data_IF_334317266828
#
_entry.id   IF_334317266828
#
_cell.length_a   1.000
_cell.length_b   1.000
_cell.length_c   1.000
_cell.angle_alpha   90.00
_cell.angle_beta   90.00
_cell.angle_gamma   90.00
#
_symmetry.space_group_name_H-M   'P 1'
#
loop_
_entity.id
_entity.type
_entity.pdbx_description
1 polymer ?
#
# COMPACT_ATOMS: atom_id res chain seq x y z
N UNK A 1 52.38 0.86 59.33
CA UNK A 1 52.18 2.00 59.38
C UNK A 1 51.31 2.54 58.57
N UNK A 2 49.46 2.96 58.33
CA UNK A 2 49.25 2.95 59.53
C UNK A 2 47.51 3.16 59.04
N UNK A 3 46.48 2.40 59.72
CA UNK A 3 45.57 2.14 60.64
C UNK A 3 44.88 3.51 60.09
N UNK A 4 43.38 3.43 59.79
CA UNK A 4 41.60 3.71 60.29
C UNK A 4 41.49 5.12 59.95
N UNK A 5 39.62 4.83 60.06
CA UNK A 5 38.88 4.25 60.47
C UNK A 5 37.54 4.81 60.25
N UNK A 6 36.80 3.89 60.16
CA UNK A 6 35.34 3.53 60.67
C UNK A 6 34.45 4.95 60.31
N UNK A 7 33.54 5.60 59.30
CA UNK A 7 32.05 5.18 60.39
C UNK A 7 30.73 5.32 60.23
N UNK A 8 29.99 4.25 60.75
CA UNK A 8 28.74 3.91 60.45
C UNK A 8 27.31 3.97 60.62
N UNK A 9 26.20 3.87 59.81
CA UNK A 9 24.90 3.70 60.60
C UNK A 9 23.89 3.21 59.96
N UNK A 10 23.28 2.13 60.53
CA UNK A 10 22.20 1.34 60.21
C UNK A 10 20.87 2.22 60.86
N UNK A 11 19.70 1.88 60.18
CA UNK A 11 18.61 1.40 60.34
C UNK A 11 17.74 0.76 60.01
N UNK A 12 17.64 -0.56 60.76
CA UNK A 12 16.24 -1.42 60.23
C UNK A 12 15.03 -1.58 60.68
N UNK A 13 13.94 -1.80 60.09
CA UNK A 13 13.07 -2.04 60.84
C UNK A 13 11.75 -3.16 60.12
N UNK A 14 11.50 -3.92 60.96
CA UNK A 14 10.76 -5.24 60.66
C UNK A 14 9.21 -5.54 61.12
N UNK A 15 8.44 -6.09 60.83
CA UNK A 15 7.38 -6.52 61.43
C UNK A 15 5.98 -6.71 60.54
N UNK A 16 6.04 -8.19 60.38
CA UNK A 16 5.13 -9.36 60.86
C UNK A 16 3.53 -8.91 61.05
N UNK A 17 2.58 -9.81 60.85
CA UNK A 17 2.18 -10.90 60.96
C UNK A 17 0.60 -11.32 60.29
N UNK A 18 0.22 -12.04 59.61
CA UNK A 18 -1.01 -12.88 60.00
C UNK A 18 -2.23 -12.09 59.75
N UNK A 19 -3.47 -12.73 59.11
CA UNK A 19 -3.88 -14.39 59.52
C UNK A 19 -5.28 -14.87 58.90
N UNK A 20 -5.62 -15.83 58.95
CA UNK A 20 -6.60 -16.87 58.62
C UNK A 20 -7.80 -16.79 57.66
N UNK A 21 -8.15 -17.71 56.79
CA UNK A 21 -9.65 -17.92 56.73
C UNK A 21 -9.65 -18.88 55.27
N UNK A 22 -9.99 -20.44 55.94
CA UNK A 22 -10.33 -21.55 55.31
C UNK A 22 -11.70 -22.10 54.78
N UNK A 23 -11.43 -22.80 53.66
CA UNK A 23 -12.77 -23.61 53.43
C UNK A 23 -14.32 -23.29 53.43
N UNK A 24 -14.89 -23.65 51.65
CA UNK A 24 -15.62 -24.83 52.08
C UNK A 24 -16.45 -25.14 50.38
N UNK A 25 -16.10 -26.44 49.68
CA UNK A 25 -17.33 -26.86 49.11
C UNK A 25 -18.60 -27.18 49.14
N UNK A 26 -19.65 -27.40 47.84
CA UNK A 26 -19.95 -28.86 47.93
C UNK A 26 -21.08 -28.67 47.05
N UNK A 27 -20.78 -30.29 46.72
CA UNK A 27 -21.55 -30.60 45.04
C UNK A 27 -23.06 -30.62 45.62
N UNK A 28 -23.85 -30.71 44.33
CA UNK A 28 -24.91 -31.44 43.68
C UNK A 28 -25.84 -31.28 42.18
N UNK A 29 -25.57 -31.77 41.81
CA UNK A 29 -26.73 -32.27 40.35
C UNK A 29 -27.70 -31.58 39.81
N UNK A 30 -28.54 -31.62 38.81
CA UNK A 30 -29.12 -32.53 37.59
C UNK A 30 -29.43 -31.87 36.90
N UNK A 31 -29.08 -33.10 35.84
CA UNK A 31 -29.38 -33.21 34.45
C UNK A 31 -30.61 -32.76 33.77
N UNK A 32 -30.10 -32.04 32.38
CA UNK A 32 -31.37 -32.36 31.34
C UNK A 32 -30.79 -31.96 30.27
N UNK A 33 -30.58 -32.92 29.25
CA UNK A 33 -30.98 -33.54 27.84
C UNK A 33 -30.87 -32.16 26.89
N UNK A 34 -30.72 -31.39 26.15
CA UNK A 34 -31.28 -31.69 24.33
C UNK A 34 -30.23 -31.54 23.38
N UNK A 35 -30.69 -31.93 22.34
CA UNK A 35 -29.54 -32.78 21.48
C UNK A 35 -29.51 -31.59 20.38
N UNK A 36 -28.22 -31.34 19.90
CA UNK A 36 -28.40 -30.99 18.17
C UNK A 36 -28.52 -31.72 17.07
N UNK A 37 -29.09 -31.32 16.34
CA UNK A 37 -29.10 -31.84 14.71
C UNK A 37 -28.07 -31.15 13.96
N UNK A 38 -27.92 -31.15 12.33
CA UNK A 38 -26.28 -30.90 11.88
C UNK A 38 -26.47 -29.72 10.86
N UNK A 39 -25.32 -29.57 10.64
CA UNK A 39 -25.02 -28.74 9.19
C UNK A 39 -26.05 -28.77 7.94
N UNK A 40 -26.55 -27.72 7.69
CA UNK A 40 -27.05 -27.67 6.37
C UNK A 40 -25.92 -26.82 5.40
N UNK A 41 -25.30 -27.17 4.49
CA UNK A 41 -24.71 -26.48 3.57
C UNK A 41 -25.99 -25.78 2.59
N UNK A 42 -25.12 -24.41 2.22
CA UNK A 42 -26.03 -23.45 1.53
C UNK A 42 -25.14 -22.73 0.57
N UNK A 43 -24.94 -23.20 -0.48
CA UNK A 43 -24.43 -22.75 -2.18
C UNK A 43 -25.46 -21.54 -2.85
N UNK A 44 -24.95 -20.45 -3.54
CA UNK A 44 -25.34 -19.21 -3.29
C UNK A 44 -26.61 -18.80 -3.66
N UNK A 45 -27.09 -17.99 -3.08
CA UNK A 45 -28.77 -17.61 -3.76
C UNK A 45 -28.55 -16.22 -4.77
N UNK A 46 -29.10 -17.16 -5.77
CA UNK A 46 -29.68 -16.20 -7.33
C UNK A 46 -30.30 -14.92 -6.79
N UNK A 47 -29.97 -14.35 -7.28
CA UNK A 47 -30.92 -12.44 -7.49
C UNK A 47 -32.18 -12.93 -8.22
N UNK A 48 -33.25 -12.64 -7.99
CA UNK A 48 -34.67 -12.24 -8.77
C UNK A 48 -34.93 -10.86 -8.55
N UNK A 49 -35.40 -10.30 -9.85
CA UNK A 49 -35.31 -8.74 -9.63
C UNK A 49 -37.41 -9.11 -9.17
N UNK A 50 -37.83 -7.49 -9.05
CA UNK A 50 -38.68 -7.03 -8.90
C UNK A 50 -38.87 -6.48 -7.82
N UNK A 51 -38.89 -4.93 -7.74
CA UNK A 51 -40.13 -4.33 -7.44
C UNK A 51 -40.64 -2.40 -7.38
N UNK A 52 -41.38 -1.97 -8.09
CA UNK A 52 -41.71 -0.43 -8.78
C UNK A 52 -40.61 0.47 -8.13
N UNK A 53 -40.39 1.32 -8.94
CA UNK A 53 -39.97 2.76 -9.14
C UNK A 53 -41.44 3.77 -8.48
N UNK A 54 -40.72 4.25 -7.23
CA UNK A 54 -41.48 5.70 -7.31
C UNK A 54 -40.64 6.60 -7.37
N UNK A 55 -41.10 7.51 -8.52
CA UNK A 55 -40.12 8.96 -8.99
C UNK A 55 -40.06 9.76 -7.48
N UNK A 56 -38.16 9.79 -7.43
CA UNK A 56 -38.31 11.18 -6.81
C UNK A 56 -36.85 11.58 -6.65
N UNK A 57 -35.94 12.30 -7.11
CA UNK A 57 -34.47 11.97 -7.14
C UNK A 57 -33.77 11.05 -8.18
N UNK A 58 -33.54 12.19 -9.56
CA UNK A 58 -32.55 11.47 -10.23
C UNK A 58 -31.19 12.12 -9.83
N UNK A 59 -30.37 11.37 -9.05
CA UNK A 59 -28.86 11.40 -9.01
C UNK A 59 -28.60 10.06 -8.85
N UNK A 60 -28.94 9.00 -9.62
CA UNK A 60 -28.52 7.70 -9.49
C UNK A 60 -26.70 7.95 -10.19
N UNK A 61 -26.15 8.28 -9.35
CA UNK A 61 -24.23 7.69 -9.26
C UNK A 61 -24.54 5.97 -9.56
N UNK A 62 -24.21 5.82 -10.93
CA UNK A 62 -24.53 4.37 -11.22
C UNK A 62 -22.86 3.87 -10.25
N UNK A 63 -22.62 3.26 -9.58
CA UNK A 63 -21.08 2.53 -8.68
C UNK A 63 -21.38 1.15 -9.82
N UNK A 64 -21.47 1.32 -11.22
CA UNK A 64 -20.96 0.42 -12.03
C UNK A 64 -19.64 0.63 -13.22
N UNK A 65 -19.06 -0.38 -12.78
CA UNK A 65 -17.57 -0.97 -13.35
C UNK A 65 -16.44 -0.08 -13.23
N UNK A 66 -15.25 -0.76 -12.39
CA UNK A 66 -14.19 -0.39 -12.56
C UNK A 66 -13.89 0.90 -11.08
N UNK A 67 -13.81 0.18 -9.88
CA UNK A 67 -13.49 0.43 -8.74
C UNK A 67 -11.77 0.84 -8.55
N UNK A 68 -11.34 2.40 -8.24
CA UNK A 68 -10.21 2.51 -8.01
C UNK A 68 -11.06 3.70 -6.85
N UNK A 69 -11.08 2.76 -5.60
CA UNK A 69 -11.10 3.20 -4.65
C UNK A 69 -9.90 2.22 -3.79
N UNK A 70 -8.92 2.83 -3.39
CA UNK A 70 -7.96 2.57 -2.59
C UNK A 70 -7.96 3.18 -1.24
N UNK A 71 -8.04 2.03 -0.39
CA UNK A 71 -7.87 2.08 1.17
C UNK A 71 -6.69 1.66 1.78
N UNK A 72 -6.99 2.34 2.73
CA UNK A 72 -5.92 2.53 4.01
C UNK A 72 -4.50 2.42 4.74
N UNK A 73 -3.97 3.56 5.41
CA UNK A 73 -2.83 3.28 5.94
C UNK A 73 -1.77 4.14 5.26
N UNK A 74 -1.80 5.46 6.37
CA UNK A 74 -0.85 6.85 6.08
C UNK A 74 0.23 6.41 7.30
N UNK A 75 1.59 6.89 7.27
CA UNK A 75 2.09 6.78 8.06
C UNK A 75 2.28 8.50 9.03
N UNK A 76 1.02 9.39 7.94
CA UNK A 76 0.87 10.60 8.33
C UNK A 76 -0.46 10.78 8.74
N UNK A 77 -1.10 9.58 9.00
CA UNK A 77 -2.62 10.30 9.42
C UNK A 77 -2.62 9.42 10.80
N UNK A 78 -3.09 10.16 11.63
CA UNK A 78 -4.00 9.32 13.21
C UNK A 78 -3.87 8.09 13.17
N UNK A 79 -3.68 7.29 14.15
CA UNK A 79 -4.42 6.41 14.59
C UNK A 79 -6.31 6.53 14.33
N UNK A 80 -6.51 5.79 13.29
CA UNK A 80 -7.60 5.23 13.03
C UNK A 80 -8.35 6.30 11.78
N UNK A 81 -7.43 7.69 11.56
CA UNK A 81 -8.09 8.33 10.32
C UNK A 81 -7.82 7.27 9.08
N UNK A 82 -8.79 7.29 8.22
CA UNK A 82 -8.91 7.17 6.73
C UNK A 82 -9.03 7.96 5.37
N UNK A 83 -7.54 7.74 4.48
CA UNK A 83 -7.53 8.33 3.53
C UNK A 83 -8.51 7.44 2.64
N UNK A 84 -9.05 8.56 1.22
CA UNK A 84 -9.48 8.01 0.17
C UNK A 84 -9.35 8.60 -1.16
N UNK A 85 -8.76 7.76 -2.18
CA UNK A 85 -8.64 8.77 -3.62
C UNK A 85 -9.58 7.68 -3.91
N UNK A 86 -10.15 9.00 -4.75
CA UNK A 86 -11.64 8.34 -5.05
C UNK A 86 -12.03 9.04 -6.64
N UNK A 87 -12.01 7.93 -8.01
CA UNK A 87 -12.99 8.66 -9.53
C UNK A 87 -14.03 9.21 -8.91
N UNK A 88 -14.16 10.75 -9.43
CA UNK A 88 -15.91 11.23 -8.63
C UNK A 88 -16.04 11.30 -10.39
N UNK A 89 -17.20 11.24 -10.60
CA UNK A 89 -18.32 10.92 -11.81
C UNK A 89 -19.31 12.03 -11.50
N UNK A 90 -19.14 13.31 -12.27
CA UNK A 90 -20.54 14.21 -11.87
C UNK A 90 -20.45 14.64 -13.55
N UNK A 91 -22.30 14.72 -13.38
CA UNK A 91 -22.61 14.94 -14.36
C UNK A 91 -22.28 16.26 -15.58
N UNK A 92 -22.36 16.09 -16.70
CA UNK A 92 -21.48 17.66 -17.33
C UNK A 92 -20.22 17.61 -17.21
N UNK A 93 -19.06 17.44 -15.99
CA UNK A 93 -18.06 17.25 -15.92
C UNK A 93 -17.33 15.74 -16.32
N UNK A 94 -15.62 16.42 -17.03
CA UNK A 94 -14.99 15.27 -16.84
C UNK A 94 -14.96 14.06 -15.61
N UNK A 95 -14.46 13.06 -15.58
CA UNK A 95 -14.07 12.07 -14.62
C UNK A 95 -12.81 13.47 -13.61
N UNK A 96 -12.87 13.22 -12.54
CA UNK A 96 -11.36 13.47 -11.95
C UNK A 96 -11.34 12.75 -10.87
N UNK A 97 -9.85 12.55 -10.40
CA UNK A 97 -9.82 12.25 -8.88
C UNK A 97 -9.77 13.05 -7.93
N UNK A 98 -10.15 12.87 -6.73
CA UNK A 98 -10.70 13.51 -5.28
C UNK A 98 -9.72 12.95 -4.36
N UNK A 99 -9.69 13.40 -3.05
CA UNK A 99 -9.05 13.04 -1.97
C UNK A 99 -9.74 13.30 -1.19
N UNK A 100 -9.95 12.43 0.05
CA UNK A 100 -10.79 12.67 1.25
C UNK A 100 -9.98 11.93 2.47
N UNK A 101 -9.97 13.19 3.34
CA UNK A 101 -9.70 12.68 4.76
C UNK A 101 -10.75 12.82 5.95
N UNK A 102 -10.85 11.32 6.20
CA UNK A 102 -12.14 11.04 7.39
C UNK A 102 -10.88 11.12 8.57
N UNK A 103 -11.23 11.70 9.26
CA UNK A 103 -10.63 11.99 10.47
C UNK A 103 -11.88 11.92 12.09
N UNK A 104 -12.67 11.42 11.51
CA UNK A 104 -14.01 10.63 12.19
C UNK A 104 -14.45 9.28 11.40
N UNK A 105 -13.51 8.16 11.98
CA UNK A 105 -13.56 7.09 11.33
C UNK A 105 -15.36 6.79 11.60
N UNK A 106 -16.18 6.69 12.98
CA UNK A 106 -17.32 6.46 13.66
C UNK A 106 -18.38 7.09 11.96
N UNK A 107 -18.20 7.88 11.91
CA UNK A 107 -19.12 7.76 10.53
C UNK A 107 -19.11 7.21 9.46
N UNK A 108 -18.38 5.95 9.46
CA UNK A 108 -18.72 4.88 8.41
C UNK A 108 -18.19 3.72 9.46
N UNK A 109 -18.94 3.47 10.73
CA UNK A 109 -18.61 2.71 11.88
C UNK A 109 -18.03 0.82 11.30
N UNK A 110 -18.38 0.34 10.64
CA UNK A 110 -18.24 -0.70 10.01
C UNK A 110 -17.01 -1.09 9.65
N UNK A 111 -15.75 -1.49 10.21
CA UNK A 111 -14.42 -2.16 8.81
C UNK A 111 -14.52 -2.13 8.25
N UNK A 112 -15.33 -3.12 7.58
CA UNK A 112 -15.76 -3.73 5.95
C UNK A 112 -16.35 -2.88 5.25
N UNK A 113 -17.23 -2.06 6.31
CA UNK A 113 -17.76 -0.81 5.35
C UNK A 113 -16.91 0.50 4.76
N UNK A 114 -15.87 0.35 5.37
CA UNK A 114 -14.97 1.14 5.03
C UNK A 114 -13.68 0.80 4.39
N UNK A 115 -14.02 -0.60 3.90
CA UNK A 115 -12.77 -0.95 3.18
C UNK A 115 -13.51 -1.20 1.69
N UNK A 116 -14.97 -1.08 1.75
CA UNK A 116 -15.89 -1.06 0.63
C UNK A 116 -16.16 -0.09 -0.42
N UNK A 117 -15.96 0.46 -0.90
CA UNK A 117 -15.59 1.99 -2.11
C UNK A 117 -17.15 2.37 -2.22
N UNK A 118 -18.16 1.48 -2.32
CA UNK A 118 -19.52 1.90 -2.82
C UNK A 118 -20.21 2.28 -1.08
N UNK A 119 -19.91 1.74 -0.62
CA UNK A 119 -20.25 2.12 0.92
C UNK A 119 -19.84 3.62 1.35
N UNK A 120 -18.49 3.40 1.14
CA UNK A 120 -17.73 4.57 1.50
C UNK A 120 -18.58 5.96 0.70
N UNK A 121 -18.07 5.79 -0.57
CA UNK A 121 -19.26 7.24 -1.27
C UNK A 121 -20.44 7.01 -1.04
N UNK A 122 -21.55 6.22 -0.98
CA UNK A 122 -22.61 6.32 -0.07
C UNK A 122 -22.86 7.61 1.54
N UNK A 123 -22.08 7.31 1.92
CA UNK A 123 -21.78 7.62 3.38
C UNK A 123 -21.04 9.27 3.07
N UNK A 124 -20.24 9.37 2.16
CA UNK A 124 -19.53 10.88 2.01
C UNK A 124 -20.62 11.81 1.41
N UNK A 125 -21.19 10.97 0.12
CA UNK A 125 -22.22 11.81 -0.33
C UNK A 125 -23.61 11.91 -0.15
N UNK A 126 -23.68 11.98 1.53
CA UNK A 126 -24.76 12.75 2.33
C UNK A 126 -24.22 14.20 2.55
N UNK A 127 -22.60 13.95 2.87
CA UNK A 127 -22.24 15.62 3.40
C UNK A 127 -22.69 16.81 2.24
N UNK A 128 -22.87 17.53 2.82
CA UNK A 128 -23.13 18.61 2.17
C UNK A 128 -22.06 19.26 1.52
N UNK A 129 -21.06 19.19 1.56
CA UNK A 129 -19.40 19.74 0.83
C UNK A 129 -19.70 19.07 -0.44
N UNK A 130 -20.14 17.47 -0.26
CA UNK A 130 -19.80 16.43 -1.13
C UNK A 130 -20.00 17.18 -2.65
N UNK A 131 -21.66 17.87 -2.65
CA UNK A 131 -21.69 18.93 -4.34
C UNK A 131 -21.01 19.92 -4.37
N UNK A 132 -19.77 20.14 -3.76
CA UNK A 132 -19.16 21.45 -3.92
C UNK A 132 -17.86 21.09 -5.12
N UNK A 133 -17.21 21.77 -5.30
CA UNK A 133 -16.25 21.84 -6.59
C UNK A 133 -14.82 21.55 -5.28
N UNK A 134 -14.06 21.02 -5.21
CA UNK A 134 -13.31 20.75 -4.18
C UNK A 134 -11.79 19.63 -4.65
N UNK A 135 -10.80 19.47 -4.73
CA UNK A 135 -9.98 18.29 -5.04
C UNK A 135 -9.52 17.96 -3.86
N UNK A 136 -9.77 18.21 -2.86
CA UNK A 136 -9.20 17.76 -1.34
C UNK A 136 -10.54 18.19 -0.22
N UNK A 137 -11.18 16.79 0.50
CA UNK A 137 -11.76 17.11 1.69
C UNK A 137 -11.46 16.57 2.98
N UNK A 138 -11.61 17.52 3.72
CA UNK A 138 -11.14 17.06 5.08
C UNK A 138 -12.76 16.62 6.12
N UNK A 139 -12.65 15.71 6.22
CA UNK A 139 -14.13 15.59 7.29
C UNK A 139 -13.90 14.97 8.47
N UNK A 140 -14.04 16.12 9.82
CA UNK A 140 -13.89 15.88 10.82
C UNK A 140 -15.62 15.63 11.42
N UNK A 141 -15.27 15.06 13.12
CA UNK A 141 -16.17 15.27 13.85
C UNK A 141 -16.09 16.00 15.68
N UNK A 142 -16.51 17.08 15.42
CA UNK A 142 -16.49 18.14 16.83
C UNK A 142 -17.82 17.92 17.66
N UNK A 143 -18.20 17.92 18.84
CA UNK A 143 -19.17 17.45 19.65
C UNK A 143 -19.97 16.56 19.01
N UNK A 144 -19.68 15.57 18.49
CA UNK A 144 -20.72 14.75 17.37
C UNK A 144 -21.51 15.36 16.24
N UNK A 145 -21.19 16.35 16.11
CA UNK A 145 -21.47 16.64 14.54
C UNK A 145 -20.37 17.00 13.37
N UNK A 146 -20.68 17.13 12.30
CA UNK A 146 -19.84 16.68 11.21
C UNK A 146 -19.39 17.80 10.96
N UNK A 147 -18.37 18.21 10.66
CA UNK A 147 -17.36 19.22 10.14
C UNK A 147 -17.06 19.03 8.96
N UNK A 148 -16.96 19.81 7.66
CA UNK A 148 -15.87 19.53 6.29
C UNK A 148 -15.26 20.32 6.08
N UNK A 149 -14.07 20.46 5.27
CA UNK A 149 -12.89 21.50 4.60
C UNK A 149 -12.37 21.01 3.97
N UNK A 150 -12.66 21.89 2.91
CA UNK A 150 -12.21 22.25 1.11
C UNK A 150 -10.88 22.31 0.96
N UNK A 151 -10.37 21.53 0.27
CA UNK A 151 -9.10 22.14 -0.33
C UNK A 151 -7.80 22.50 1.12
N UNK A 152 -7.80 22.30 2.28
CA UNK A 152 -7.20 22.55 3.12
C UNK A 152 -5.65 21.35 3.26
N UNK A 153 -5.72 20.70 2.36
CA UNK A 153 -4.46 20.17 1.83
C UNK A 153 -4.41 19.79 0.60
N UNK A 154 -2.88 19.81 0.13
CA UNK A 154 -3.04 19.60 -1.43
C UNK A 154 -2.97 18.21 -1.79
N UNK A 155 -3.36 17.69 -3.29
CA UNK A 155 -2.96 16.84 -3.69
C UNK A 155 -1.52 15.75 -3.98
N UNK A 156 -1.27 14.72 -3.25
CA UNK A 156 -0.11 14.91 -3.91
C UNK A 156 0.77 14.49 -5.34
N UNK A 157 1.82 14.64 -4.93
CA UNK A 157 2.53 14.96 -6.46
C UNK A 157 4.05 14.07 -5.83
N UNK A 158 5.11 13.46 -7.50
CA UNK A 158 6.04 13.48 -7.40
C UNK A 158 6.75 15.28 -7.79
N UNK A 159 7.81 15.07 -6.47
CA UNK A 159 8.40 16.20 -6.58
C UNK A 159 8.77 16.56 -8.66
N UNK A 160 9.23 18.32 -8.83
CA UNK A 160 9.58 18.19 -10.16
C UNK A 160 11.38 17.77 -10.62
N UNK A 161 11.96 17.99 -9.06
CA UNK A 161 13.10 17.58 -9.20
C UNK A 161 13.44 16.18 -9.65
N UNK A 162 12.88 15.47 -9.44
CA UNK A 162 12.59 13.95 -9.63
C UNK A 162 12.13 13.49 -10.76
N UNK A 163 11.44 14.46 -11.52
CA UNK A 163 10.99 14.02 -13.15
C UNK A 163 12.30 14.59 -14.09
N UNK A 164 12.57 13.75 -14.76
CA UNK A 164 13.85 13.72 -15.69
C UNK A 164 13.14 14.11 -17.42
N UNK A 165 13.92 14.83 -18.00
CA UNK A 165 13.57 15.35 -19.48
C UNK A 165 13.13 14.21 -20.51
N UNK A 166 12.84 14.01 -21.23
CA UNK A 166 12.27 13.55 -22.97
C UNK A 166 11.53 12.24 -21.93
N UNK A 167 11.10 12.11 -21.25
CA UNK A 167 9.97 11.11 -21.02
C UNK A 167 8.58 11.82 -21.42
N UNK A 168 7.16 11.20 -21.72
CA UNK A 168 6.09 11.82 -22.43
C UNK A 168 5.45 11.76 -20.81
N UNK A 169 4.19 13.03 -20.92
CA UNK A 169 3.23 12.40 -19.50
C UNK A 169 2.22 12.08 -20.10
N UNK A 170 1.31 10.97 -19.32
CA UNK A 170 0.38 10.13 -19.43
C UNK A 170 -1.28 10.98 -18.81
N UNK A 171 -2.13 10.97 -19.40
CA UNK A 171 -3.35 11.04 -18.50
C UNK A 171 -3.56 9.87 -17.55
N UNK A 172 -3.73 9.62 -16.49
CA UNK A 172 -4.21 8.24 -15.69
C UNK A 172 -5.38 7.92 -16.32
N UNK A 173 -6.47 8.78 -16.60
CA UNK A 173 -8.09 8.81 -16.81
C UNK A 173 -7.76 8.21 -18.09
N UNK A 174 -6.97 8.15 -19.38
CA UNK A 174 -6.78 7.68 -20.87
C UNK A 174 -6.62 6.62 -20.76
N UNK A 175 -5.52 6.21 -19.60
CA UNK A 175 -5.29 4.64 -19.68
C UNK A 175 -6.21 3.88 -20.01
N UNK A 176 -5.78 2.54 -21.02
CA UNK A 176 -6.31 1.71 -21.34
C UNK A 176 -6.14 0.49 -20.83
N UNK A 177 -6.93 -0.61 -20.48
CA UNK A 177 -7.15 -1.78 -19.87
C UNK A 177 -6.23 -1.80 -18.93
N UNK A 178 -6.88 -1.15 -17.40
CA UNK A 178 -6.10 -0.62 -16.33
C UNK A 178 -6.85 -1.97 -15.70
N UNK A 179 -5.75 -2.57 -14.80
CA UNK A 179 -5.78 -4.24 -14.36
C UNK A 179 -5.10 -4.34 -13.11
N UNK A 180 -5.53 -4.63 -12.01
CA UNK A 180 -4.89 -4.23 -10.31
C UNK A 180 -3.98 -5.79 -10.68
N UNK A 181 -2.49 -5.49 -10.34
CA UNK A 181 -1.59 -6.53 -9.91
C UNK A 181 -0.93 -6.35 -8.75
N UNK A 182 -0.55 -5.45 -8.08
CA UNK A 182 -0.50 -5.46 -7.03
C UNK A 182 -0.94 -4.14 -6.04
N UNK A 183 -0.62 -3.76 -4.98
CA UNK A 183 -1.93 -2.80 -4.32
C UNK A 183 -1.28 -1.66 -4.64
N UNK A 184 0.07 -1.02 -5.59
CA UNK A 184 0.61 0.04 -6.53
C UNK A 184 0.84 -0.33 -7.49
N UNK A 185 0.31 -1.39 -8.26
CA UNK A 185 0.93 -1.71 -10.04
C UNK A 185 -0.18 -2.35 -10.40
N UNK A 186 -0.30 -1.55 -11.68
CA UNK A 186 -1.41 -2.10 -12.61
C UNK A 186 -0.68 -2.63 -13.68
N UNK A 187 -1.27 -3.50 -14.61
CA UNK A 187 -1.01 -3.75 -16.26
C UNK A 187 -1.89 -2.37 -17.02
N UNK A 188 -1.60 -2.02 -18.04
CA UNK A 188 -2.52 -1.32 -18.91
C UNK A 188 -2.03 -1.46 -19.93
N UNK A 189 -2.89 -1.51 -21.64
CA UNK A 189 -2.11 -1.50 -22.24
C UNK A 189 -1.97 0.20 -23.65
N UNK A 190 -0.79 0.06 -24.01
CA UNK A 190 -0.07 1.61 -24.29
C UNK A 190 0.74 1.23 -25.66
N UNK A 191 -0.40 2.12 -27.21
CA UNK A 191 0.11 1.14 -28.63
C UNK A 191 -0.20 -0.12 -28.98
N UNK A 192 -0.68 -0.95 -27.96
CA UNK A 192 -0.76 -2.60 -28.23
C UNK A 192 -0.05 -2.94 -27.36
N UNK A 193 0.73 -2.95 -26.63
CA UNK A 193 1.64 -3.50 -25.85
C UNK A 193 1.54 -3.20 -24.45
N UNK A 194 2.11 -4.22 -23.65
CA UNK A 194 1.38 -4.08 -21.84
C UNK A 194 2.64 -3.35 -21.80
N UNK A 195 2.05 -2.84 -20.71
CA UNK A 195 3.23 -1.66 -20.06
C UNK A 195 2.60 -2.13 -18.42
N UNK A 196 3.18 -1.36 -17.39
CA UNK A 196 2.80 -1.73 -15.97
C UNK A 196 2.73 -0.46 -15.67
N UNK A 197 1.49 0.34 -14.97
CA UNK A 197 1.93 1.95 -14.28
C UNK A 197 2.00 1.40 -12.58
N UNK A 198 3.26 2.19 -12.12
CA UNK A 198 3.31 2.35 -10.45
C UNK A 198 2.99 3.92 -10.47
N UNK A 199 2.06 3.49 -9.21
CA UNK A 199 1.80 5.01 -8.58
C UNK A 199 1.83 5.21 -7.07
N UNK A 200 2.44 6.35 -6.59
CA UNK A 200 1.58 6.73 -5.28
C UNK A 200 0.28 7.56 -4.89
N UNK A 201 -0.16 6.84 -4.42
CA UNK A 201 -1.85 7.15 -4.25
C UNK A 201 -1.85 7.86 -2.90
N UNK A 202 -0.86 8.08 -2.14
CA UNK A 202 -1.04 9.39 -1.20
C UNK A 202 0.50 9.80 -0.88
N UNK A 203 0.48 10.87 0.28
CA UNK A 203 1.71 11.67 -0.16
C UNK A 203 2.63 10.73 0.72
N UNK A 204 2.42 9.71 1.57
CA UNK A 204 3.60 9.11 2.09
C UNK A 204 4.49 7.67 1.31
N UNK A 205 3.66 7.58 0.19
CA UNK A 205 4.24 6.58 -0.79
C UNK A 205 5.22 7.29 -1.65
N UNK A 206 5.10 8.92 -2.07
CA UNK A 206 5.81 10.13 -3.01
C UNK A 206 7.19 9.27 -2.95
N UNK A 207 7.47 9.16 -1.39
CA UNK A 207 9.50 9.43 -1.54
C UNK A 207 9.80 7.84 -2.00
N UNK A 208 9.01 6.70 -1.73
CA UNK A 208 9.05 5.51 -2.28
C UNK A 208 9.28 5.34 -3.44
N UNK A 209 8.23 6.32 -4.28
CA UNK A 209 7.98 6.15 -6.04
C UNK A 209 9.36 6.94 -6.26
N UNK A 210 9.46 8.14 -6.15
CA UNK A 210 10.66 8.80 -5.91
C UNK A 210 12.08 8.07 -6.41
N UNK A 211 12.23 7.95 -5.06
CA UNK A 211 13.33 6.81 -4.69
C UNK A 211 13.87 5.49 -6.10
N UNK A 212 12.18 5.02 -6.56
CA UNK A 212 12.36 4.57 -7.61
C UNK A 212 12.71 5.06 -9.28
N UNK A 213 11.69 5.97 -9.22
CA UNK A 213 12.22 7.00 -10.67
C UNK A 213 13.75 7.44 -10.27
N UNK A 214 14.41 7.59 -9.47
CA UNK A 214 15.56 8.24 -9.72
C UNK A 214 16.98 6.44 -10.18
N UNK A 215 15.99 5.61 -9.51
CA UNK A 215 16.69 4.27 -9.82
C UNK A 215 16.51 3.90 -11.08
N UNK A 216 15.65 3.72 -11.85
CA UNK A 216 15.33 3.69 -13.23
C UNK A 216 16.01 4.42 -14.07
N UNK A 217 16.42 5.95 -13.71
CA UNK A 217 16.57 6.95 -14.79
C UNK A 217 18.60 6.72 -14.81
N UNK A 218 19.01 6.32 -13.34
CA UNK A 218 20.26 6.07 -12.98
C UNK A 218 20.87 4.74 -14.02
N UNK A 219 20.01 3.62 -14.40
CA UNK A 219 19.76 2.78 -15.18
C UNK A 219 19.42 3.02 -16.75
N UNK A 220 19.09 4.19 -16.95
CA UNK A 220 18.55 4.48 -18.44
C UNK A 220 19.79 4.11 -19.66
N UNK A 221 19.29 3.23 -20.59
CA UNK A 221 20.46 2.29 -21.02
C UNK A 221 20.78 1.41 -20.18
N UNK A 222 20.31 0.44 -19.19
CA UNK A 222 21.37 -1.12 -18.95
C UNK A 222 20.45 -1.66 -19.34
N UNK A 223 20.55 -3.20 -19.58
CA UNK A 223 20.08 -4.39 -19.44
C UNK A 223 18.98 -4.54 -18.41
N UNK A 224 19.52 -3.89 -17.08
CA UNK A 224 18.72 -4.91 -15.65
C UNK A 224 17.99 -3.88 -15.02
N UNK A 225 17.20 -3.30 -16.10
CA UNK A 225 15.56 -3.42 -16.01
C UNK A 225 14.45 -2.71 -16.53
N UNK A 226 13.23 -2.82 -16.77
CA UNK A 226 12.62 -2.29 -17.53
C UNK A 226 12.67 -0.67 -17.89
N UNK A 227 12.29 -0.24 -19.24
CA UNK A 227 12.42 1.39 -19.50
C UNK A 227 11.35 1.96 -18.91
N UNK A 228 11.41 3.09 -18.62
CA UNK A 228 10.24 3.83 -18.08
C UNK A 228 9.78 4.61 -19.59
N UNK A 229 8.43 4.43 -19.79
CA UNK A 229 8.05 4.63 -21.04
C UNK A 229 7.20 5.96 -20.97
N UNK A 230 6.84 6.61 -19.60
CA UNK A 230 6.93 7.96 -19.40
C UNK A 230 6.00 8.20 -17.69
N UNK A 231 5.48 9.58 -17.59
CA UNK A 231 4.85 10.21 -16.22
C UNK A 231 3.56 9.69 -16.62
N UNK A 232 2.90 9.10 -15.26
CA UNK A 232 1.44 9.31 -15.04
C UNK A 232 0.87 10.50 -14.63
N UNK A 233 -0.03 11.21 -14.89
CA UNK A 233 -0.33 12.68 -14.15
C UNK A 233 -2.29 12.27 -13.91
N UNK A 234 -2.13 13.17 -13.04
CA UNK A 234 -3.98 13.19 -12.42
C UNK A 234 -4.29 14.78 -12.73
N UNK A 235 -5.53 14.99 -13.55
CA UNK A 235 -5.69 16.23 -13.60
C UNK A 235 -4.93 17.06 -14.64
N UNK A 236 -3.52 17.25 -14.22
CA UNK A 236 -2.56 18.12 -14.89
C UNK A 236 -1.71 17.66 -15.08
N UNK A 237 -0.48 18.12 -15.81
CA UNK A 237 0.66 17.52 -16.47
C UNK A 237 1.68 17.52 -15.06
N UNK A 238 1.19 18.68 -14.34
CA UNK A 238 2.15 19.45 -12.79
C UNK A 238 2.04 18.72 -11.52
N UNK A 239 1.04 17.60 -12.37
CA UNK A 239 0.68 16.46 -11.19
C UNK A 239 1.03 15.08 -11.42
N UNK A 240 1.79 14.92 -11.44
CA UNK A 240 2.48 13.50 -11.92
C UNK A 240 2.11 12.99 -10.70
N UNK A 241 1.90 11.47 -10.08
CA UNK A 241 1.31 10.65 -8.98
C UNK A 241 2.41 9.03 -10.05
N UNK A 242 2.71 9.33 -10.80
CA UNK A 242 3.62 7.71 -11.30
C UNK A 242 3.63 7.75 -12.26
N UNK A 243 4.54 6.46 -12.66
CA UNK A 243 5.50 6.45 -13.90
C UNK A 243 4.56 4.92 -14.70
N UNK A 244 4.78 4.93 -15.86
CA UNK A 244 4.44 3.45 -16.79
C UNK A 244 6.23 3.15 -17.18
N UNK A 245 6.43 1.72 -17.17
CA UNK A 245 7.29 1.25 -17.83
C UNK A 245 7.15 0.04 -18.52
N UNK A 246 8.04 -0.66 -19.25
CA UNK A 246 7.68 -1.74 -20.01
C UNK A 246 7.61 -2.87 -19.74
N UNK A 247 6.96 -4.21 -19.98
CA UNK A 247 7.06 -5.44 -19.43
C UNK A 247 8.07 -6.07 -20.17
N UNK A 248 8.58 -7.20 -18.73
CA UNK A 248 9.51 -7.62 -19.38
C UNK A 248 8.75 -8.78 -19.09
N UNK A 249 9.02 -9.81 -20.48
CA UNK A 249 8.70 -11.17 -20.56
C UNK A 249 9.75 -12.09 -20.13
N UNK A 250 9.47 -13.03 -18.85
CA UNK A 250 10.31 -13.72 -18.39
C UNK A 250 9.69 -14.55 -17.14
N UNK A 251 10.31 -15.02 -16.66
CA UNK A 251 10.50 -16.19 -15.38
C UNK A 251 10.75 -16.19 -14.16
N UNK A 252 10.35 -15.57 -13.05
CA UNK A 252 10.71 -15.61 -11.75
C UNK A 252 11.94 -16.65 -11.25
N UNK A 253 13.06 -15.80 -10.97
CA UNK A 253 14.07 -17.10 -11.06
C UNK A 253 13.85 -18.45 -9.77
N UNK A 254 14.62 -19.34 -9.96
CA UNK A 254 14.72 -20.69 -9.12
C UNK A 254 16.31 -20.21 -8.21
N UNK A 255 16.65 -21.27 -7.66
CA UNK A 255 17.68 -21.35 -7.04
C UNK A 255 19.04 -21.80 -8.65
N UNK A 256 18.44 -22.59 -9.31
CA UNK A 256 19.28 -23.12 -10.49
C UNK A 256 19.55 -21.45 -11.55
N UNK A 257 18.94 -20.18 -11.39
CA UNK A 257 19.10 -18.95 -12.18
C UNK A 257 20.37 -18.43 -11.02
N UNK A 258 20.68 -18.99 -10.12
CA UNK A 258 21.72 -18.07 -8.98
C UNK A 258 22.67 -17.34 -10.25
N UNK A 259 23.30 -18.02 -10.50
CA UNK A 259 24.51 -17.85 -11.97
C UNK A 259 24.20 -16.32 -12.65
N UNK A 260 22.89 -16.63 -13.30
CA UNK A 260 22.59 -15.01 -13.72
C UNK A 260 22.33 -14.15 -13.23
N UNK A 261 21.57 -14.66 -12.04
CA UNK A 261 21.18 -13.68 -11.18
C UNK A 261 22.36 -12.57 -10.09
N UNK A 262 23.78 -13.25 -10.06
CA UNK A 262 24.71 -12.63 -9.45
C UNK A 262 25.22 -11.97 -10.11
N UNK A 263 25.41 -12.12 -11.47
CA UNK A 263 26.07 -11.55 -12.86
C UNK A 263 25.33 -10.14 -12.80
N UNK A 264 24.17 -9.83 -12.55
CA UNK A 264 23.17 -8.73 -12.97
C UNK A 264 23.34 -8.12 -11.58
N UNK A 265 23.27 -8.66 -10.40
CA UNK A 265 23.54 -8.33 -9.43
C UNK A 265 25.10 -7.43 -9.14
N UNK A 266 26.10 -7.70 -9.52
CA UNK A 266 27.26 -7.21 -9.97
C UNK A 266 27.34 -6.13 -10.56
N UNK A 267 26.65 -6.11 -11.88
CA UNK A 267 26.45 -4.86 -12.31
C UNK A 267 25.83 -4.02 -12.06
N UNK A 268 24.67 -4.30 -11.47
CA UNK A 268 23.79 -3.15 -10.69
C UNK A 268 25.21 -2.35 -9.82
N UNK A 269 25.23 -3.33 -8.99
CA UNK A 269 26.17 -2.49 -8.08
C UNK A 269 27.38 -1.95 -8.14
N UNK A 270 28.09 -2.36 -9.53
CA UNK A 270 29.19 -1.60 -10.61
C UNK A 270 28.79 -0.42 -10.76
N UNK A 271 27.26 -0.45 -11.46
CA UNK A 271 26.73 1.07 -11.75
C UNK A 271 26.28 2.19 -10.34
N UNK A 272 27.09 1.36 -9.19
CA UNK A 272 26.37 2.56 -7.92
C UNK A 272 25.02 2.53 -7.76
N UNK A 273 24.42 1.63 -7.86
CA UNK A 273 22.93 1.19 -7.25
C UNK A 273 22.85 0.02 -6.16
N UNK A 274 22.49 -0.05 -5.18
CA UNK A 274 21.85 -1.47 -4.49
C UNK A 274 20.40 -1.22 -4.69
N UNK A 275 19.52 -2.91 -4.75
CA UNK A 275 18.30 -2.70 -4.41
C UNK A 275 17.25 -2.29 -3.70
N UNK A 276 18.02 -2.85 -1.89
CA UNK A 276 17.84 -2.51 -1.15
C UNK A 276 16.31 -3.42 -0.59
N UNK A 277 15.98 -4.06 -1.33
CA UNK A 277 14.69 -5.17 -1.43
C UNK A 277 14.48 -6.28 -2.07
N UNK A 278 15.77 -7.07 -2.38
CA UNK A 278 16.38 -7.93 -3.20
C UNK A 278 15.03 -9.55 -2.38
N UNK A 279 14.31 -9.97 -3.43
CA UNK A 279 13.42 -10.94 -3.76
C UNK A 279 12.93 -12.14 -4.64
N UNK A 280 13.35 -13.11 -4.91
CA UNK A 280 12.97 -13.65 -6.47
C UNK A 280 11.68 -13.23 -7.06
N UNK A 281 10.53 -12.32 -6.29
CA UNK A 281 9.33 -11.82 -7.22
C UNK A 281 10.17 -10.62 -8.06
N UNK A 282 11.12 -10.12 -7.36
CA UNK A 282 11.38 -8.56 -7.90
C UNK A 282 12.49 -8.79 -9.54
N UNK A 283 13.17 -10.36 -9.79
CA UNK A 283 13.71 -10.59 -10.50
C UNK A 283 13.03 -10.92 -11.19
N UNK A 284 13.17 -10.30 -12.85
CA UNK A 284 12.59 -12.06 -13.85
C UNK A 284 13.60 -12.17 -14.88
N UNK A 285 14.40 -13.37 -15.15
CA UNK A 285 14.64 -13.89 -16.15
C UNK A 285 14.04 -13.83 -16.91
N UNK A 286 15.04 -13.04 -18.10
CA UNK A 286 14.52 -12.47 -19.70
C UNK A 286 15.48 -13.23 -20.37
N UNK A 287 15.37 -13.15 -21.85
CA UNK A 287 15.94 -13.80 -22.92
C UNK A 287 17.84 -13.40 -22.96
N UNK A 288 17.36 -12.28 -22.48
CA UNK A 288 18.87 -11.28 -22.14
C UNK A 288 19.57 -11.37 -21.02
N UNK A 289 19.09 -12.11 -19.98
CA UNK A 289 19.14 -11.76 -18.87
C UNK A 289 18.52 -11.89 -17.37
N UNK A 290 18.81 -11.83 -16.30
CA UNK A 290 18.25 -10.92 -15.09
C UNK A 290 18.11 -9.67 -14.92
N UNK A 291 16.63 -9.44 -14.93
CA UNK A 291 16.39 -8.15 -15.02
C UNK A 291 15.54 -7.63 -13.17
N UNK A 292 15.97 -6.32 -13.28
CA UNK A 292 15.52 -6.33 -11.80
C UNK A 292 14.43 -5.16 -11.49
N UNK A 293 13.29 -5.64 -10.80
CA UNK A 293 12.01 -4.37 -10.83
C UNK A 293 11.53 -3.94 -9.37
N UNK A 294 10.91 -3.13 -9.15
CA UNK A 294 10.49 -2.67 -7.35
C UNK A 294 11.84 -1.92 -6.93
N UNK A 295 12.33 -1.14 -7.19
CA UNK A 295 13.23 -0.49 -6.50
C UNK A 295 13.37 0.45 -5.68
N UNK A 296 11.97 0.55 -4.77
CA UNK A 296 11.56 1.17 -4.51
C UNK A 296 12.12 1.62 -2.85
N UNK A 297 12.65 0.55 -2.52
CA UNK A 297 14.03 0.51 -1.71
C UNK A 297 15.70 0.99 -1.92
N UNK A 298 15.52 1.23 -2.86
CA UNK A 298 16.76 1.46 -4.09
C UNK A 298 17.95 2.26 -3.14
N UNK A 299 18.83 2.55 -3.39
CA UNK A 299 20.10 3.43 -3.06
C UNK A 299 20.81 3.57 -3.86
N UNK A 300 21.00 4.88 -4.43
CA UNK A 300 22.28 4.95 -4.99
C UNK A 300 23.32 5.74 -4.30
N UNK A 301 24.81 5.05 -4.67
CA UNK A 301 26.19 4.78 -4.14
C UNK A 301 26.11 6.37 -3.77
N UNK A 302 26.84 6.52 -2.37
CA UNK A 302 26.73 7.92 -1.82
C UNK A 302 28.38 7.45 -0.94
N UNK A 303 29.09 8.48 -0.94
CA UNK A 303 30.28 8.54 -0.58
C UNK A 303 30.72 7.95 0.98
N UNK A 304 29.57 7.58 1.90
CA UNK A 304 29.45 6.72 3.15
C UNK A 304 30.29 5.22 3.07
N UNK A 305 31.22 5.69 4.27
CA UNK A 305 31.65 4.38 4.51
C UNK A 305 30.97 2.45 4.55
N UNK A 306 29.85 2.82 4.29
CA UNK A 306 28.34 1.97 4.88
C UNK A 306 28.02 1.50 3.27
N UNK A 307 28.93 1.84 2.26
CA UNK A 307 28.50 1.60 1.22
C UNK A 307 28.85 0.08 0.27
N UNK A 308 30.26 -0.14 1.20
CA UNK A 308 30.65 -1.81 0.63
C UNK A 308 30.24 -2.73 1.52
N UNK A 309 29.49 -2.48 2.69
CA UNK A 309 28.93 -3.56 3.78
C UNK A 309 27.70 -3.74 3.19
N UNK A 310 27.03 -2.36 2.30
CA UNK A 310 25.52 -3.01 1.70
C UNK A 310 25.72 -3.72 0.64
N UNK A 311 26.71 -3.51 -0.24
CA UNK A 311 26.93 -3.84 -1.34
C UNK A 311 27.15 -5.43 -1.34
N UNK A 312 28.02 -5.65 -0.52
CA UNK A 312 28.78 -7.11 0.33
C UNK A 312 27.23 -7.66 0.80
N UNK A 313 26.49 -7.57 1.72
CA UNK A 313 25.17 -8.08 2.49
C UNK A 313 24.30 -8.41 1.61
N UNK A 314 24.17 -7.47 0.74
CA UNK A 314 22.92 -7.41 -0.72
C UNK A 314 23.27 -8.86 -1.24
N UNK A 315 24.76 -8.55 -1.64
CA UNK A 315 25.18 -9.97 -3.13
C UNK A 315 24.98 -11.28 -1.97
N UNK A 316 25.82 -11.23 -0.54
CA UNK A 316 25.46 -12.33 0.28
C UNK A 316 23.97 -13.30 0.82
N UNK A 317 22.93 -12.35 0.98
CA UNK A 317 21.84 -13.17 1.13
C UNK A 317 21.08 -13.24 -0.49
N UNK A 318 21.39 -12.99 -2.00
CA UNK A 318 20.84 -13.55 -3.09
C UNK A 318 20.43 -14.82 -2.73
N UNK A 319 21.30 -15.51 -2.84
CA UNK A 319 20.91 -17.17 -2.64
C UNK A 319 20.23 -17.33 -1.72
N UNK A 320 19.80 -16.77 -0.45
CA UNK A 320 19.05 -16.98 0.15
C UNK A 320 17.24 -16.94 -0.27
N UNK A 321 17.22 -15.73 -0.54
CA UNK A 321 16.21 -14.57 -1.15
C UNK A 321 15.64 -15.53 -2.64
N UNK A 322 16.50 -15.84 -3.48
CA UNK A 322 16.06 -17.10 -4.20
C UNK A 322 16.07 -18.28 -3.71
N UNK A 323 15.99 -18.85 -2.30
CA UNK A 323 15.68 -20.10 -1.64
C UNK A 323 14.05 -19.59 -0.91
N UNK A 324 13.77 -19.03 -1.08
CA UNK A 324 12.93 -18.38 0.48
C UNK A 324 11.27 -19.25 -0.61
N UNK A 325 10.57 -19.56 0.47
CA UNK A 325 9.27 -20.03 0.15
C UNK A 325 8.22 -19.56 0.65
N UNK A 326 8.16 -18.11 1.57
CA UNK A 326 7.27 -17.62 2.01
C UNK A 326 6.22 -16.96 1.36
N UNK A 327 6.21 -16.78 -0.05
CA UNK A 327 5.67 -15.83 -0.93
C UNK A 327 5.87 -14.38 -0.47
N UNK A 328 6.60 -13.69 -0.01
CA UNK A 328 6.87 -12.56 0.13
C UNK A 328 6.79 -11.99 -1.27
N UNK A 329 6.26 -11.09 -1.43
CA UNK A 329 6.39 -10.57 -2.81
C UNK A 329 5.31 -10.87 -3.96
N UNK A 330 4.59 -12.04 -3.60
CA UNK A 330 4.25 -12.64 -4.96
C UNK A 330 3.56 -11.62 -5.61
N UNK A 331 3.51 -12.08 -7.00
CA UNK A 331 2.09 -11.10 -7.64
C UNK A 331 0.98 -11.94 -7.51
N UNK A 332 -0.45 -10.99 -7.69
CA UNK A 332 -2.00 -11.67 -7.50
C UNK A 332 -1.94 -12.73 -8.59
N UNK A 333 -2.64 -13.80 -8.10
CA UNK A 333 -3.15 -14.56 -9.04
C UNK A 333 -1.62 -15.70 -9.84
N UNK A 334 -0.31 -15.56 -9.27
CA UNK A 334 0.48 -16.45 -9.70
C UNK A 334 0.60 -17.81 -9.05
N UNK A 335 0.38 -18.90 -9.39
CA UNK A 335 0.13 -20.20 -8.44
C UNK A 335 1.87 -20.96 -8.60
N UNK A 336 2.13 -21.48 -7.63
CA UNK A 336 3.21 -22.19 -7.39
C UNK A 336 4.11 -23.19 -8.61
#
# INVERSE_FOLDING_TARGET
MSEREDDTRHCTSTSTFEDSGEKQNLVTTRDSKLRLPPTALLSPFRWRHGLSFGESSHYVTSALDHSWLILRGSADAAPGDCLYRIRRHAHWQPDRIVYVWLKCPDLIPDEELRAFGPSVVRALSQLPAWRESWKTLTVSAENSVVQTQSDIFKPHSLPTDVLFEGYPFFDLLKLQDLKAVKSRTWSCLHHGRRCYLKTARFQFEVNALAREVNAYHALRNSDLCPNIVGYVYEESPDRVVGFLMEEIVGYHPTIDDLAPCETALRKLHNMGITHGDLHKYNIIIAVDGAKFIDFEQAALRDDTEEWPNTVQKEHEELRDKLLDMSGLGRPLGVAD
#
